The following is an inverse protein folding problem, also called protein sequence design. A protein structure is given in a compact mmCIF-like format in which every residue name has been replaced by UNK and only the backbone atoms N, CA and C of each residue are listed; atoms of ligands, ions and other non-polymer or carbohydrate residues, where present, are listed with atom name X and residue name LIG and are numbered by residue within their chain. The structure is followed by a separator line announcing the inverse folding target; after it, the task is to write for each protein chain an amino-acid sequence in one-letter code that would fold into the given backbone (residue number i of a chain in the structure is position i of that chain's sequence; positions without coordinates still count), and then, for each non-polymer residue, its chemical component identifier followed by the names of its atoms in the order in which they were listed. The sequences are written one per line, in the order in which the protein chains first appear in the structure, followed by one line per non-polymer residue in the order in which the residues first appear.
data_IF_995456583653
#
_entry.id   IF_995456583653
#
_cell.length_a   1.000
_cell.length_b   1.000
_cell.length_c   1.000
_cell.angle_alpha   90.00
_cell.angle_beta   90.00
_cell.angle_gamma   90.00
#
_symmetry.space_group_name_H-M   'P 1'
#
loop_
_entity.id
_entity.type
_entity.pdbx_description
1 polymer ?
#
# COMPACT_ATOMS: atom_id res chain seq x y z
N UNK A 1 -6.06 6.93 -18.77
CA UNK A 1 -6.15 8.16 -17.69
C UNK A 1 -8.30 7.34 -17.78
N UNK A 2 -8.00 6.74 -16.57
CA UNK A 2 -9.20 6.65 -15.83
C UNK A 2 -9.62 7.98 -15.21
N UNK A 3 -10.86 7.61 -14.77
CA UNK A 3 -11.43 8.92 -13.93
C UNK A 3 -11.64 8.18 -12.99
N UNK A 4 -11.64 9.43 -11.81
CA UNK A 4 -11.65 8.85 -10.29
C UNK A 4 -12.70 8.12 -9.90
N UNK A 5 -14.27 8.08 -10.52
CA UNK A 5 -15.48 7.28 -10.77
C UNK A 5 -15.19 5.94 -11.10
N UNK A 6 -14.58 5.80 -12.11
CA UNK A 6 -13.80 4.60 -12.97
C UNK A 6 -13.49 3.81 -12.13
N UNK A 7 -12.01 4.32 -11.39
CA UNK A 7 -11.49 3.81 -10.12
C UNK A 7 -11.84 3.09 -9.16
N UNK A 8 -12.97 3.93 -8.36
CA UNK A 8 -13.32 3.98 -7.10
C UNK A 8 -14.29 2.54 -7.27
N UNK A 9 -14.98 2.55 -9.14
CA UNK A 9 -16.16 1.31 -9.22
C UNK A 9 -15.26 0.11 -9.16
N UNK A 10 -14.11 0.23 -9.32
CA UNK A 10 -13.37 -0.88 -9.06
C UNK A 10 -13.14 -2.00 -8.14
N UNK A 11 -13.23 -3.07 -8.05
CA UNK A 11 -12.91 -4.38 -7.06
C UNK A 11 -11.68 -3.60 -6.51
N UNK A 12 -11.38 -3.93 -5.13
CA UNK A 12 -10.21 -3.69 -3.97
C UNK A 12 -9.04 -4.09 -4.79
N UNK A 13 -8.78 -5.20 -4.71
CA UNK A 13 -8.30 -5.97 -5.24
C UNK A 13 -7.60 -5.58 -6.54
N UNK A 14 -8.37 -5.12 -7.99
CA UNK A 14 -8.04 -4.66 -8.98
C UNK A 14 -6.82 -3.43 -8.85
N UNK A 15 -7.71 -2.44 -7.93
CA UNK A 15 -7.37 -1.15 -7.54
C UNK A 15 -5.73 -1.44 -6.91
N UNK A 16 -5.58 -2.27 -5.94
CA UNK A 16 -4.30 -3.21 -5.43
C UNK A 16 -3.07 -3.09 -6.74
N UNK A 17 -4.18 -4.05 -7.36
CA UNK A 17 -2.84 -5.08 -7.98
C UNK A 17 -2.33 -3.86 -8.87
N UNK A 18 -3.13 -3.06 -10.02
CA UNK A 18 -3.03 -1.83 -10.84
C UNK A 18 -2.04 -0.66 -9.92
N UNK A 19 -2.07 -0.38 -9.02
CA UNK A 19 -1.74 0.50 -8.00
C UNK A 19 0.01 -0.28 -7.75
N UNK A 20 -0.03 -1.39 -7.37
CA UNK A 20 1.48 -2.00 -7.14
C UNK A 20 2.20 -2.24 -8.64
N UNK A 21 1.69 -2.75 -9.89
CA UNK A 21 2.04 -2.57 -10.94
C UNK A 21 2.54 -1.38 -11.52
N UNK A 22 1.66 -0.32 -11.57
CA UNK A 22 2.49 0.59 -11.64
C UNK A 22 3.51 1.26 -10.69
N UNK A 23 3.22 1.15 -9.76
CA UNK A 23 4.69 1.74 -8.64
C UNK A 23 5.89 0.69 -8.92
N UNK A 24 5.42 -0.49 -9.06
CA UNK A 24 6.95 -1.39 -9.69
C UNK A 24 7.29 -1.09 -11.21
N UNK A 25 6.75 -0.60 -11.90
CA UNK A 25 6.71 -0.22 -13.32
C UNK A 25 7.74 1.17 -13.23
N UNK A 26 6.81 2.37 -12.19
CA UNK A 26 7.79 3.45 -12.00
C UNK A 26 8.88 3.13 -10.87
N UNK A 27 9.37 2.40 -10.25
CA UNK A 27 10.03 2.35 -9.07
C UNK A 27 9.99 3.37 -7.92
N UNK A 28 8.07 3.64 -7.62
CA UNK A 28 7.79 4.54 -7.00
C UNK A 28 8.27 3.70 -5.51
N UNK A 29 9.60 4.12 -4.86
CA UNK A 29 9.56 3.89 -3.33
C UNK A 29 8.56 4.18 -2.43
N UNK A 30 8.42 5.78 -2.85
CA UNK A 30 7.37 6.76 -1.86
C UNK A 30 6.73 5.86 -1.75
N UNK A 31 5.67 5.44 -3.29
CA UNK A 31 4.29 5.22 -2.88
C UNK A 31 4.05 3.78 -1.97
N UNK A 32 4.85 3.19 -2.01
CA UNK A 32 4.96 1.72 -1.77
C UNK A 32 5.33 2.16 -0.16
N UNK A 33 6.35 3.12 0.30
CA UNK A 33 6.20 4.09 2.05
C UNK A 33 5.18 4.09 2.06
N UNK A 34 4.49 4.99 1.43
CA UNK A 34 3.15 5.18 2.41
C UNK A 34 1.59 4.03 2.45
N UNK A 35 1.92 3.00 1.28
CA UNK A 35 0.72 2.18 1.94
C UNK A 35 1.82 2.03 3.07
N UNK A 36 2.93 1.53 3.11
CA UNK A 36 3.07 0.71 4.49
C UNK A 36 2.85 1.86 5.81
N UNK A 37 3.05 2.56 5.59
CA UNK A 37 2.42 3.72 6.85
C UNK A 37 1.02 3.74 7.58
N UNK A 38 0.37 3.64 6.26
CA UNK A 38 -1.20 3.52 6.40
C UNK A 38 -1.84 2.25 6.77
N UNK A 39 -0.72 1.33 6.97
CA UNK A 39 -1.34 -0.16 7.75
C UNK A 39 -1.26 0.25 9.12
N UNK A 40 -2.36 -0.46 10.23
CA UNK A 40 -2.00 -0.51 11.89
C UNK A 40 -1.04 -0.69 12.44
N UNK A 41 -0.40 -1.91 11.87
CA UNK A 41 0.76 -2.71 12.47
C UNK A 41 2.37 -1.28 12.15
N UNK A 42 1.90 -0.44 11.09
CA UNK A 42 3.37 0.30 10.92
C UNK A 42 2.98 1.30 12.35
N UNK A 43 1.60 2.31 12.33
CA UNK A 43 1.69 3.00 14.29
C UNK A 43 2.21 2.32 15.14
N UNK A 44 1.90 0.82 15.35
CA UNK A 44 2.20 0.27 16.32
C UNK A 44 4.11 0.13 16.35
N UNK A 45 4.65 -0.30 15.19
CA UNK A 45 6.18 -0.64 15.21
C UNK A 45 7.01 0.43 15.15
N UNK A 46 6.31 1.66 14.27
CA UNK A 46 7.38 3.29 14.34
C UNK A 46 7.13 3.79 15.55
N UNK A 47 6.13 3.27 16.72
CA UNK A 47 6.20 4.09 17.33
C UNK A 47 7.16 3.65 18.96
N UNK A 48 7.87 2.71 18.71
CA UNK A 48 8.87 1.83 19.33
C UNK A 48 10.49 2.13 18.98
N UNK A 49 10.72 3.41 18.52
CA UNK A 49 12.25 3.70 18.38
C UNK A 49 13.00 3.57 19.52
N UNK A 50 13.38 2.42 19.61
CA UNK A 50 14.64 1.44 20.09
C UNK A 50 14.74 0.26 20.33
N UNK A 51 14.88 -0.77 19.77
CA UNK A 51 15.75 -2.16 19.98
C UNK A 51 16.41 -2.82 18.21
N UNK A 52 17.20 -2.60 18.33
CA UNK A 52 17.94 -4.07 17.70
C UNK A 52 17.51 -4.46 16.13
N UNK A 53 19.04 -3.77 15.76
CA UNK A 53 18.80 -4.36 14.08
C UNK A 53 18.68 -6.04 13.79
N UNK A 54 18.15 -6.85 14.59
CA UNK A 54 18.16 -8.02 14.32
C UNK A 54 16.60 -8.49 14.01
N UNK A 55 15.61 -7.47 14.47
CA UNK A 55 13.75 -7.08 14.62
C UNK A 55 13.65 -6.42 13.37
N UNK A 56 14.53 -6.01 12.79
CA UNK A 56 13.86 -5.27 11.66
C UNK A 56 13.88 -5.84 10.33
N UNK A 57 14.17 -7.16 10.01
CA UNK A 57 14.10 -8.21 9.36
C UNK A 57 12.49 -8.64 9.33
N UNK A 58 11.96 -9.26 10.56
CA UNK A 58 10.85 -9.33 10.83
C UNK A 58 9.40 -8.43 10.22
N UNK A 59 9.17 -7.14 10.85
CA UNK A 59 8.58 -6.19 10.51
C UNK A 59 8.68 -5.89 8.75
N UNK A 60 9.67 -6.34 8.16
CA UNK A 60 10.39 -5.76 6.79
C UNK A 60 9.10 -7.03 6.11
N UNK A 61 9.00 -8.43 6.63
CA UNK A 61 8.95 -9.33 6.05
C UNK A 61 7.43 -9.48 6.27
N UNK A 62 6.66 -9.18 7.90
CA UNK A 62 5.32 -9.10 7.72
C UNK A 62 4.75 -7.67 6.76
N UNK A 63 5.29 -6.75 6.51
CA UNK A 63 5.07 -5.53 6.10
C UNK A 63 5.22 -5.93 4.13
N UNK A 64 5.64 -6.90 4.13
CA UNK A 64 5.77 -7.25 2.76
C UNK A 64 4.54 -8.65 2.59
N UNK A 65 4.28 -9.59 3.51
CA UNK A 65 3.41 -10.08 3.61
C UNK A 65 2.06 -9.06 3.58
N UNK A 66 1.85 -8.55 4.30
CA UNK A 66 0.47 -7.54 4.44
C UNK A 66 0.58 -6.58 3.46
N UNK A 67 1.71 -6.39 2.40
CA UNK A 67 0.90 -5.31 1.16
C UNK A 67 0.56 -6.59 0.33
N UNK A 68 1.43 -7.98 0.05
CA UNK A 68 0.51 -8.93 -0.55
C UNK A 68 -0.99 -8.79 -0.03
N UNK A 69 -1.41 -9.07 1.40
CA UNK A 69 -2.62 -9.86 1.75
C UNK A 69 -3.90 -7.95 1.62
N UNK A 70 -3.08 -6.50 1.42
CA UNK A 70 -3.91 -5.25 1.31
C UNK A 70 -4.71 -5.45 -0.16
N UNK A 71 -4.84 -6.61 -0.78
CA UNK A 71 -5.37 -6.79 -2.04
C UNK A 71 -7.32 -6.80 -1.85
N UNK A 72 -7.41 -7.11 -0.10
CA UNK A 72 -8.93 -7.59 0.01
C UNK A 72 -9.10 -7.28 1.61
N UNK A 73 -10.32 -7.57 1.98
CA UNK A 73 -10.91 -6.99 3.49
C UNK A 73 -11.11 -5.66 3.93
N UNK A 74 -10.85 -5.34 4.75
CA UNK A 74 -11.36 -4.08 5.85
C UNK A 74 -9.93 -3.37 5.01
N UNK A 75 -8.88 -4.01 5.20
CA UNK A 75 -7.51 -2.91 5.00
C UNK A 75 -7.24 -2.45 3.88
N UNK A 76 -7.51 -3.83 2.97
CA UNK A 76 -7.47 -3.07 1.08
C UNK A 76 -8.82 -2.10 1.44
N UNK A 77 -10.04 -2.08 1.54
CA UNK A 77 -10.83 -1.12 1.65
C UNK A 77 -10.56 0.21 2.36
N UNK A 78 -9.69 0.32 3.52
CA UNK A 78 -9.41 1.25 3.84
C UNK A 78 -8.28 1.98 2.75
N UNK A 79 -7.30 1.26 2.19
CA UNK A 79 -6.23 1.81 1.35
C UNK A 79 -6.77 2.84 -0.01
N UNK A 80 -8.20 2.14 -0.02
CA UNK A 80 -8.51 1.98 -1.56
C UNK A 80 -8.54 4.24 -1.42
N UNK A 81 -8.65 4.90 -1.08
CA UNK A 81 -8.72 6.09 -1.09
C UNK A 81 -6.85 6.34 -1.79
N UNK A 82 -6.21 6.27 -1.04
CA UNK A 82 -4.90 6.02 -1.56
C UNK A 82 -4.43 5.16 -2.96
N UNK A 83 -4.89 4.39 -3.41
CA UNK A 83 -4.78 3.88 -4.54
C UNK A 83 -5.37 4.39 -5.54
N UNK A 84 -7.05 4.83 -5.24
CA UNK A 84 -7.75 5.65 -6.40
C UNK A 84 -6.44 6.80 -6.93
N UNK A 85 -6.33 7.85 -5.61
CA UNK A 85 -5.46 8.70 -5.76
C UNK A 85 -4.10 8.64 -6.63
N UNK A 86 -3.09 7.73 -6.13
CA UNK A 86 -2.10 7.12 -6.81
C UNK A 86 -2.15 7.15 -7.96
N UNK A 87 -2.78 6.16 -8.94
CA UNK A 87 -3.79 5.86 -10.09
C UNK A 87 -3.83 7.17 -10.76
N UNK A 88 -4.67 7.86 -10.48
CA UNK A 88 -4.93 9.20 -10.94
C UNK A 88 -3.95 10.26 -11.26
N UNK A 89 -2.60 9.97 -10.23
CA UNK A 89 -1.64 11.02 -10.44
C UNK A 89 -1.00 10.76 -11.45
N UNK A 90 -0.47 8.83 -11.74
CA UNK A 90 -0.19 8.45 -12.65
C UNK A 90 -0.87 8.41 -13.91
N UNK A 91 -1.84 8.58 -13.93
CA UNK A 91 -2.73 8.73 -14.71
C UNK A 91 -3.06 7.71 -16.15
N UNK A 92 -3.68 6.68 -15.00
CA UNK A 92 -3.67 5.21 -15.14
C UNK A 92 -4.90 5.11 -15.66
#
# INVERSE_FOLDING_TARGET
MSTRAELEALPIKELHDRAMETARKHVDVGFLWEVVKALPVAEEVIGDDQRSKVDIVRPLALINDFLYDSDSGAVGEALRPLYVDYLLEKGE
#
